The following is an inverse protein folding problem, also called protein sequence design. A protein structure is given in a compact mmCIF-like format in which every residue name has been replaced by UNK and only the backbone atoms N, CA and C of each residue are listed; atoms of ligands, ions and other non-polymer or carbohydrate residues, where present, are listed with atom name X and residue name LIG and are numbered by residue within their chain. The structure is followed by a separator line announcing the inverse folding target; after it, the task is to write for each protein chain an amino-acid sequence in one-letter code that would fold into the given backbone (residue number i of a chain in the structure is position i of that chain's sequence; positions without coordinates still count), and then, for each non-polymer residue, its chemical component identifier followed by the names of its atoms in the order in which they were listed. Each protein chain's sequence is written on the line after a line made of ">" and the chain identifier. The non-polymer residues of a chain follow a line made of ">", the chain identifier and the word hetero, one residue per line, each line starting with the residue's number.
data_IF_637210548255
#
_entry.id   IF_637210548255
#
_cell.length_a   1.000
_cell.length_b   1.000
_cell.length_c   1.000
_cell.angle_alpha   90.00
_cell.angle_beta   90.00
_cell.angle_gamma   90.00
#
_symmetry.space_group_name_H-M   'P 1'
#
loop_
_entity.id
_entity.type
_entity.pdbx_description
1 polymer ?
#
# COMPACT_ATOMS: atom_id res chain seq x y z
N UNK A 1 -1.55 2.90 -11.80
CA UNK A 1 -1.46 4.55 -11.27
C UNK A 1 -2.74 4.93 -10.31
N UNK A 2 -2.71 5.75 -9.70
CA UNK A 2 -4.34 6.30 -8.70
C UNK A 2 -4.60 6.56 -9.74
N UNK A 3 -4.67 7.27 -11.04
CA UNK A 3 -5.43 7.87 -11.76
C UNK A 3 -6.52 6.69 -12.29
N UNK A 4 -5.83 5.09 -12.30
CA UNK A 4 -6.60 4.01 -13.23
C UNK A 4 -7.74 3.89 -12.04
N UNK A 5 -7.59 3.67 -10.90
CA UNK A 5 -8.68 3.46 -9.77
C UNK A 5 -9.62 4.58 -9.68
N UNK A 6 -9.22 5.80 -9.42
CA UNK A 6 -9.80 6.90 -9.88
C UNK A 6 -10.99 6.85 -11.31
N UNK A 7 -10.73 6.26 -12.23
CA UNK A 7 -11.08 6.15 -13.28
C UNK A 7 -11.31 7.76 -14.07
N UNK A 8 -10.12 8.41 -13.77
CA UNK A 8 -10.22 9.69 -14.40
C UNK A 8 -9.64 9.65 -15.71
N UNK A 9 -10.55 9.53 -16.31
CA UNK A 9 -10.63 10.34 -17.55
C UNK A 9 -11.36 11.45 -17.70
N UNK A 10 -10.46 12.83 -17.57
CA UNK A 10 -11.01 14.59 -17.47
C UNK A 10 -12.23 15.26 -16.78
N UNK A 11 -11.47 15.92 -16.28
CA UNK A 11 -12.61 17.06 -15.28
C UNK A 11 -13.08 16.03 -14.12
N UNK A 12 -12.97 16.66 -13.16
CA UNK A 12 -13.51 16.15 -11.92
C UNK A 12 -13.48 17.71 -11.03
N UNK A 13 -14.79 18.72 -10.76
CA UNK A 13 -14.21 19.37 -9.75
C UNK A 13 -14.19 19.27 -8.78
N UNK A 14 -12.71 19.12 -7.67
CA UNK A 14 -12.39 18.80 -6.39
C UNK A 14 -13.09 19.11 -5.30
N UNK A 15 -14.16 19.72 -5.72
CA UNK A 15 -15.44 20.69 -4.40
C UNK A 15 -16.55 19.55 -4.00
N UNK A 16 -16.92 18.70 -5.25
CA UNK A 16 -17.72 17.76 -5.02
C UNK A 16 -17.41 17.01 -3.61
N UNK A 17 -18.44 16.55 -2.90
CA UNK A 17 -18.65 15.72 -1.46
C UNK A 17 -18.34 14.36 -1.89
N UNK A 18 -19.37 13.75 -3.12
CA UNK A 18 -18.88 12.56 -3.55
C UNK A 18 -17.66 12.02 -4.33
N UNK A 19 -16.44 13.24 -4.56
CA UNK A 19 -14.75 12.87 -4.98
C UNK A 19 -14.33 12.61 -3.62
N UNK A 20 -14.91 13.02 -2.38
CA UNK A 20 -14.41 13.14 -1.13
C UNK A 20 -14.46 11.43 -0.73
N UNK A 21 -15.99 11.17 -0.62
CA UNK A 21 -16.27 10.10 -0.59
C UNK A 21 -15.41 8.56 -1.37
N UNK A 22 -15.22 8.92 -2.50
CA UNK A 22 -14.91 8.17 -3.06
C UNK A 22 -12.69 7.60 -2.96
N UNK A 23 -12.60 9.31 -2.43
CA UNK A 23 -10.89 9.37 -1.98
C UNK A 23 -10.56 7.96 -0.99
N UNK A 24 -11.83 8.47 0.02
CA UNK A 24 -11.83 7.68 1.68
C UNK A 24 -12.12 6.49 1.00
N UNK A 25 -13.23 6.02 0.06
CA UNK A 25 -13.06 4.21 0.13
C UNK A 25 -11.93 3.91 -0.64
N UNK A 26 -11.26 4.31 -1.54
CA UNK A 26 -9.95 4.12 -2.50
C UNK A 26 -8.61 3.93 -1.35
N UNK A 27 -8.61 4.57 -0.19
CA UNK A 27 -7.43 4.81 0.56
C UNK A 27 -8.04 3.93 1.55
N UNK A 28 -9.39 3.19 2.25
CA UNK A 28 -9.26 2.26 3.15
C UNK A 28 -9.17 0.67 2.42
N UNK A 29 -9.68 1.10 0.81
CA UNK A 29 -9.66 -0.35 0.23
C UNK A 29 -7.79 -0.71 -0.28
N UNK A 30 -6.83 0.53 -0.56
CA UNK A 30 -5.44 0.40 -0.04
C UNK A 30 -5.12 -0.15 1.01
N UNK A 31 -5.50 0.38 2.16
CA UNK A 31 -5.25 -0.30 3.46
C UNK A 31 -5.72 -1.57 3.79
N UNK A 32 -6.79 -2.38 3.31
CA UNK A 32 -7.45 -3.11 3.78
C UNK A 32 -6.06 -4.19 2.41
N UNK A 33 -6.08 -3.77 1.39
CA UNK A 33 -4.91 -4.32 0.53
C UNK A 33 -2.96 -4.76 0.87
N UNK A 34 -2.63 -3.61 2.11
CA UNK A 34 -2.00 -3.47 2.86
C UNK A 34 -1.62 -4.43 4.04
N UNK A 35 -2.88 -4.76 4.39
CA UNK A 35 -3.03 -5.85 5.26
C UNK A 35 -3.32 -7.08 5.16
N UNK A 36 -3.88 -7.36 3.75
CA UNK A 36 -3.59 -8.38 3.00
C UNK A 36 -2.19 -8.94 2.69
N UNK A 37 -1.88 -8.00 2.05
CA UNK A 37 -0.06 -8.65 1.54
C UNK A 37 0.95 -8.94 2.49
N UNK A 38 0.74 -7.61 4.05
CA UNK A 38 1.56 -8.19 4.87
C UNK A 38 0.96 -9.66 5.49
N UNK A 39 -0.29 -10.34 5.54
CA UNK A 39 -0.72 -11.57 5.93
C UNK A 39 0.30 -12.70 4.76
N UNK A 40 -0.02 -12.48 4.11
CA UNK A 40 0.82 -13.09 2.83
C UNK A 40 2.07 -13.18 2.98
N UNK A 41 2.94 -11.99 2.86
CA UNK A 41 3.84 -12.17 3.29
C UNK A 41 4.75 -12.94 4.27
N UNK A 42 4.23 -12.43 5.71
CA UNK A 42 4.35 -13.61 7.19
C UNK A 42 4.34 -14.98 6.35
N UNK A 43 2.85 -15.63 5.89
CA UNK A 43 2.44 -16.66 5.55
C UNK A 43 4.02 -17.82 4.80
N UNK A 44 4.47 -16.63 3.49
CA UNK A 44 5.55 -16.86 2.86
C UNK A 44 6.65 -16.98 3.17
N UNK A 45 7.11 -15.85 4.29
CA UNK A 45 8.39 -16.03 5.44
C UNK A 45 8.14 -17.47 6.43
N UNK A 46 6.70 -17.88 6.58
CA UNK A 46 6.95 -19.21 7.27
C UNK A 46 6.82 -20.22 6.72
N UNK A 47 6.36 -19.84 5.25
CA UNK A 47 6.88 -21.30 4.24
C UNK A 47 8.60 -21.38 3.88
N UNK A 48 8.91 -20.09 3.65
CA UNK A 48 10.22 -20.13 3.77
C UNK A 48 11.11 -20.89 4.95
N UNK A 49 10.88 -20.80 6.04
CA UNK A 49 11.45 -21.71 7.26
C UNK A 49 11.48 -22.89 7.16
N UNK A 50 10.58 -22.99 6.74
CA UNK A 50 10.10 -24.71 6.19
C UNK A 50 10.44 -25.36 4.99
N UNK A 51 10.83 -24.95 4.26
CA UNK A 51 11.50 -25.22 2.83
C UNK A 51 12.85 -25.28 2.58
N UNK A 52 13.03 -26.14 2.63
CA UNK A 52 14.56 -27.46 2.77
C UNK A 52 14.79 -27.83 1.31
N UNK A 53 13.94 -27.64 0.34
CA UNK A 53 14.39 -27.75 -1.39
C UNK A 53 14.53 -26.75 -2.12
N UNK A 54 16.18 -27.02 -2.13
CA UNK A 54 16.81 -25.71 -3.07
C UNK A 54 16.20 -25.18 -4.10
N UNK A 55 15.31 -26.10 -5.22
CA UNK A 55 14.20 -25.59 -6.19
C UNK A 55 13.35 -24.80 -5.27
N UNK A 56 12.36 -25.29 -4.34
CA UNK A 56 11.08 -24.52 -3.75
C UNK A 56 11.63 -23.37 -3.33
N UNK A 57 12.80 -22.90 -2.50
CA UNK A 57 13.03 -22.03 -2.02
C UNK A 57 13.14 -21.01 -2.97
N UNK A 58 13.83 -21.41 -3.57
CA UNK A 58 13.64 -19.53 -5.16
C UNK A 58 12.35 -19.41 -5.43
N UNK A 59 11.46 -20.42 -5.37
CA UNK A 59 9.96 -20.09 -5.65
C UNK A 59 9.35 -19.36 -4.28
N UNK A 60 9.91 -19.70 -3.64
CA UNK A 60 9.17 -18.94 -2.21
C UNK A 60 10.08 -17.53 -2.05
N UNK A 61 11.48 -17.52 -2.12
CA UNK A 61 12.15 -15.92 -2.30
C UNK A 61 11.33 -15.65 -3.54
N UNK A 62 10.69 -15.83 -4.57
CA UNK A 62 10.24 -14.56 -5.69
C UNK A 62 9.15 -14.62 -5.09
N UNK A 63 8.45 -15.34 -4.26
CA UNK A 63 7.05 -14.88 -3.33
C UNK A 63 7.02 -13.50 -3.31
N UNK A 64 8.23 -13.72 -2.03
CA UNK A 64 8.82 -12.74 -1.13
C UNK A 64 8.86 -11.70 -2.01
N UNK A 65 9.48 -11.70 -2.66
CA UNK A 65 9.95 -10.49 -3.84
C UNK A 65 8.74 -9.81 -4.77
N UNK A 66 7.81 -10.45 -4.92
CA UNK A 66 6.42 -10.23 -5.50
C UNK A 66 5.34 -9.12 -4.30
N UNK A 67 5.37 -10.02 -3.22
CA UNK A 67 5.17 -9.58 -2.07
C UNK A 67 5.35 -7.88 -1.27
N UNK A 68 6.67 -8.03 -1.27
CA UNK A 68 7.07 -6.64 -0.69
C UNK A 68 7.72 -5.88 -1.73
N UNK A 69 7.48 -6.13 -3.43
CA UNK A 69 6.97 -5.06 -4.72
C UNK A 69 5.57 -4.12 -4.44
N UNK A 70 4.43 -5.59 -4.10
CA UNK A 70 3.41 -4.65 -4.08
C UNK A 70 3.32 -3.96 -2.96
N UNK A 71 3.50 -4.35 -1.59
CA UNK A 71 3.28 -3.81 -0.79
C UNK A 71 4.06 -1.96 -0.24
N UNK A 72 5.28 -2.29 -1.71
CA UNK A 72 5.96 -1.07 -1.85
C UNK A 72 4.90 -0.19 -2.56
N UNK A 73 4.68 -0.41 -3.71
CA UNK A 73 3.36 0.11 -4.49
C UNK A 73 2.09 0.16 -3.77
N UNK A 74 1.59 -0.31 -3.05
CA UNK A 74 0.34 0.02 -1.98
C UNK A 74 0.71 1.25 -1.36
N UNK A 75 2.12 1.31 -1.07
CA UNK A 75 2.48 2.40 0.12
C UNK A 75 2.86 3.66 -1.00
N UNK A 76 3.31 3.54 -2.00
CA UNK A 76 3.29 4.69 -3.22
C UNK A 76 1.86 5.57 -3.29
N UNK A 77 0.96 4.35 -3.82
CA UNK A 77 -0.57 4.71 -4.17
C UNK A 77 -0.80 5.31 -3.52
N UNK A 78 -0.62 4.97 -1.74
CA UNK A 78 -1.62 5.61 -0.66
C UNK A 78 -0.86 7.14 -0.58
N UNK A 79 0.39 7.15 -0.58
CA UNK A 79 1.15 8.59 -0.31
C UNK A 79 1.08 9.20 -1.65
N UNK A 80 0.39 8.72 -2.96
CA UNK A 80 0.08 9.89 -3.81
C UNK A 80 -1.18 10.17 -4.24
N UNK A 81 -2.10 9.45 -3.44
CA UNK A 81 -3.64 9.86 -2.67
C UNK A 81 -3.17 10.97 -1.65
N UNK A 82 -2.87 10.26 -0.58
CA UNK A 82 -2.44 11.92 0.63
C UNK A 82 -2.24 12.82 -0.11
N UNK A 83 -0.84 12.67 -1.01
CA UNK A 83 -0.39 14.21 -1.71
C UNK A 83 -1.36 14.97 -2.53
N UNK A 84 -2.50 13.96 -3.39
CA UNK A 84 -3.52 14.82 -3.61
C UNK A 84 -4.62 15.26 -2.60
N UNK A 85 -4.62 14.53 -1.47
CA UNK A 85 -5.60 15.23 -0.94
C UNK A 85 -5.03 16.40 -0.05
N UNK A 86 -3.57 16.56 0.35
CA UNK A 86 -2.88 17.35 0.97
C UNK A 86 -3.04 18.81 0.75
N UNK A 87 -3.68 19.34 -0.18
CA UNK A 87 -4.03 20.19 -0.62
C UNK A 87 -5.11 21.14 0.49
N UNK A 88 -5.73 19.76 1.25
CA UNK A 88 -6.63 19.95 2.37
C UNK A 88 -6.45 19.86 3.77
N UNK A 89 -5.52 19.39 4.21
CA UNK A 89 -4.96 19.09 5.59
C UNK A 89 -3.19 18.37 6.17
N UNK A 90 -2.56 18.79 6.88
CA UNK A 90 -1.48 18.53 7.01
C UNK A 90 -0.69 17.35 7.99
N UNK A 91 -2.02 17.17 8.70
CA UNK A 91 -2.34 16.67 10.08
C UNK A 91 -1.31 14.91 10.00
N UNK A 92 -2.19 14.02 9.18
CA UNK A 92 -1.85 12.57 8.95
C UNK A 92 -0.57 12.49 8.82
N UNK A 93 0.68 13.43 8.03
CA UNK A 93 1.81 12.73 7.36
C UNK A 93 2.47 12.64 8.81
N UNK A 94 2.22 13.05 9.87
CA UNK A 94 3.45 12.82 11.43
C UNK A 94 3.02 12.01 11.70
N UNK A 95 1.70 11.35 12.16
CA UNK A 95 1.77 9.73 13.00
C UNK A 95 1.92 8.60 11.80
N UNK A 96 2.28 8.35 10.32
CA UNK A 96 3.19 7.52 9.85
C UNK A 96 4.59 7.54 9.44
N UNK A 97 5.15 8.94 9.88
CA UNK A 97 6.85 8.98 9.28
C UNK A 97 7.51 8.53 10.81
N UNK A 98 6.56 8.80 12.19
CA UNK A 98 7.02 8.63 13.01
C UNK A 98 7.22 6.97 13.64
N UNK A 99 6.75 6.49 13.38
CA UNK A 99 6.79 4.61 13.59
C UNK A 99 7.72 4.22 12.12
N UNK A 100 8.17 4.99 11.32
CA UNK A 100 9.38 4.05 10.16
C UNK A 100 10.48 4.76 10.84
N UNK A 101 10.76 5.56 11.57
CA UNK A 101 12.33 5.78 12.20
C UNK A 101 12.66 5.46 13.53
N UNK A 102 11.10 4.87 14.39
CA UNK A 102 11.52 3.84 15.35
C UNK A 102 11.89 3.20 15.73
N UNK A 103 11.95 2.39 14.71
CA UNK A 103 11.87 0.87 13.99
C UNK A 103 13.70 0.58 13.10
N UNK A 104 14.29 1.59 13.65
CA UNK A 104 15.94 1.36 12.93
C UNK A 104 16.50 1.74 14.19
N UNK A 105 16.02 2.09 15.37
CA UNK A 105 17.26 1.95 16.56
C UNK A 105 17.18 0.80 17.44
#
# INVERSE_FOLDING_TARGET
>A
MVSDRLGLGHNLDLSDTMVQQKLDEIKEQIKREIRKELKIKEGVENLRKVTTEKKRLAYVDNMLKKSNKKLEELHQELQELNAHIVVKDPEDLLLGMSKALVNKL
#
